data_IF_894891043125
#
_entry.id   IF_894891043125
#
_cell.length_a   1.000
_cell.length_b   1.000
_cell.length_c   1.000
_cell.angle_alpha   90.00
_cell.angle_beta   90.00
_cell.angle_gamma   90.00
#
_symmetry.space_group_name_H-M   'P 1'
#
loop_
_entity.id
_entity.type
_entity.pdbx_description
1 polymer ?
#
# COMPACT_ATOMS: atom_id res chain seq x y z
N UNK A 1 15.81 -7.35 31.11
CA UNK A 1 14.92 -8.23 30.21
C UNK A 1 14.05 -7.49 29.11
N UNK A 2 14.80 -7.36 27.92
CA UNK A 2 13.57 -6.36 27.19
C UNK A 2 12.64 -7.49 26.37
N UNK A 3 11.52 -6.92 26.36
CA UNK A 3 10.64 -7.52 25.94
C UNK A 3 10.89 -7.50 23.85
N UNK A 4 10.88 -8.78 23.47
CA UNK A 4 10.79 -9.31 22.01
C UNK A 4 9.41 -8.49 21.57
N UNK A 5 9.71 -7.95 20.23
CA UNK A 5 8.66 -7.18 18.74
C UNK A 5 7.92 -8.76 18.94
N UNK A 6 6.47 -8.46 18.74
CA UNK A 6 5.25 -9.31 18.85
C UNK A 6 5.80 -9.70 17.02
N UNK A 7 6.41 -10.66 15.94
CA UNK A 7 6.12 -11.32 15.32
C UNK A 7 4.66 -11.52 14.99
N UNK A 8 4.44 -10.31 13.90
CA UNK A 8 3.52 -11.13 12.93
C UNK A 8 3.60 -10.70 11.77
N UNK A 9 3.20 -11.57 10.83
CA UNK A 9 2.45 -12.66 10.48
C UNK A 9 2.41 -13.56 9.38
N UNK A 10 3.13 -15.15 9.79
CA UNK A 10 2.52 -16.20 8.49
C UNK A 10 2.10 -17.23 9.53
N UNK A 11 1.02 -17.78 8.82
CA UNK A 11 0.74 -17.81 7.54
C UNK A 11 -0.80 -17.53 7.18
N UNK A 12 -1.31 -16.57 6.11
CA UNK A 12 -2.64 -16.48 5.35
C UNK A 12 -3.18 -17.96 5.19
N UNK A 13 -3.69 -18.92 5.65
CA UNK A 13 -4.31 -20.44 5.22
C UNK A 13 -5.28 -19.87 5.24
N UNK A 14 -6.37 -18.82 5.97
CA UNK A 14 -7.38 -19.51 6.32
C UNK A 14 -8.63 -18.20 5.01
N UNK A 15 -7.85 -17.56 4.05
CA UNK A 15 -8.73 -16.96 3.20
C UNK A 15 -9.35 -17.79 2.23
N UNK A 16 -8.54 -18.75 1.34
CA UNK A 16 -8.72 -19.48 0.84
C UNK A 16 -8.52 -20.99 0.48
N UNK A 17 -9.26 -21.53 1.21
CA UNK A 17 -9.40 -22.80 1.77
C UNK A 17 -9.84 -24.12 1.22
N UNK A 18 -10.76 -23.87 0.08
CA UNK A 18 -10.63 -24.50 -0.97
C UNK A 18 -10.14 -24.75 -2.09
N UNK A 19 -9.05 -23.50 -2.76
CA UNK A 19 -7.83 -23.05 -3.49
C UNK A 19 -6.93 -24.44 -2.53
N UNK A 20 -6.70 -23.64 -1.53
CA UNK A 20 -5.97 -24.13 -0.53
C UNK A 20 -4.34 -22.93 -0.82
N UNK A 21 -4.30 -22.30 -1.73
CA UNK A 21 -3.00 -21.22 -1.61
C UNK A 21 -4.01 -19.50 -1.85
N UNK A 22 -3.34 -18.84 -1.15
CA UNK A 22 -3.52 -17.28 -1.70
C UNK A 22 -3.34 -16.85 -3.36
N UNK A 23 -4.13 -16.75 -4.38
CA UNK A 23 -3.42 -16.25 -5.58
C UNK A 23 -3.49 -14.60 -5.59
N UNK A 24 -3.74 -13.83 -4.88
CA UNK A 24 -4.10 -12.59 -5.03
C UNK A 24 -3.65 -12.01 -3.74
N UNK A 25 -2.26 -12.14 -3.08
CA UNK A 25 -1.79 -11.77 -2.03
C UNK A 25 -2.01 -9.88 -2.24
N UNK A 26 -1.80 -9.47 -1.21
CA UNK A 26 -2.03 -7.63 -0.55
C UNK A 26 -3.57 -7.29 0.09
N UNK A 27 -3.38 -6.07 0.32
CA UNK A 27 -5.00 -5.97 0.96
C UNK A 27 -5.29 -4.22 0.25
N UNK A 28 -6.16 -3.88 -0.43
CA UNK A 28 -6.74 -3.00 -1.88
C UNK A 28 -6.91 -1.86 -0.78
N UNK A 29 -7.36 -1.68 0.23
CA UNK A 29 -7.90 -0.79 1.16
C UNK A 29 -6.88 0.14 1.89
N UNK A 30 -5.45 -0.63 2.10
CA UNK A 30 -4.23 -0.34 2.23
C UNK A 30 -3.29 0.21 0.84
N UNK A 31 -3.65 -0.11 -0.21
CA UNK A 31 -3.10 0.69 -0.87
C UNK A 31 -3.85 1.33 -1.51
N UNK A 32 -5.30 1.85 -1.12
CA UNK A 32 -5.94 2.91 -1.97
C UNK A 32 -6.33 3.70 -0.44
N UNK A 33 -6.08 3.38 0.72
CA UNK A 33 -5.30 4.46 2.07
C UNK A 33 -3.93 5.15 1.53
N UNK A 34 -3.00 4.53 0.93
CA UNK A 34 -1.69 5.14 0.40
C UNK A 34 -1.58 5.97 -0.51
N UNK A 35 -2.86 5.83 -1.82
CA UNK A 35 -3.42 6.85 -2.53
C UNK A 35 -3.96 8.06 -1.96
N UNK A 36 -4.53 8.03 -1.33
CA UNK A 36 -5.26 8.98 -0.43
C UNK A 36 -4.31 10.23 0.05
N UNK A 37 -3.55 9.29 0.69
CA UNK A 37 -2.12 10.25 1.68
C UNK A 37 -1.19 10.39 0.55
N UNK A 38 -0.95 9.77 -0.38
CA UNK A 38 -0.10 10.87 -1.47
C UNK A 38 -1.16 12.03 -1.98
N UNK A 39 -2.45 11.50 -2.68
CA UNK A 39 -3.60 13.24 -2.84
C UNK A 39 -3.28 14.33 -2.27
N UNK A 40 -3.37 14.00 -0.70
CA UNK A 40 -3.17 14.83 0.14
C UNK A 40 -2.44 15.40 0.90
N UNK A 41 -1.44 15.01 0.11
CA UNK A 41 -0.14 15.44 0.24
C UNK A 41 0.22 16.51 -0.37
N UNK A 42 -0.26 16.20 -1.87
CA UNK A 42 -0.52 17.04 -2.90
C UNK A 42 -1.14 17.98 -2.69
N UNK A 43 -1.92 18.06 -2.50
CA UNK A 43 -3.22 19.19 -2.41
C UNK A 43 -2.55 20.14 -0.84
N UNK A 44 -2.12 19.87 0.05
CA UNK A 44 -0.97 20.49 1.10
C UNK A 44 0.22 20.71 0.88
N UNK A 45 1.13 20.63 -0.43
CA UNK A 45 2.10 21.43 -1.13
C UNK A 45 1.32 22.46 -1.89
N UNK A 46 0.22 22.39 -2.64
CA UNK A 46 -0.08 23.64 -3.59
C UNK A 46 -0.78 24.77 -2.47
N UNK A 47 -0.89 24.58 -1.49
CA UNK A 47 -1.90 25.07 -0.55
C UNK A 47 -0.80 25.86 0.52
N UNK A 48 0.47 25.54 0.65
CA UNK A 48 1.17 25.72 1.24
C UNK A 48 2.38 26.99 0.68
N UNK A 49 1.98 28.61 0.69
CA UNK A 49 2.11 29.71 0.50
C UNK A 49 3.43 29.92 -0.04
N UNK A 50 3.99 30.34 -1.14
CA UNK A 50 5.10 30.46 -1.59
C UNK A 50 5.76 31.67 -1.04
N UNK A 51 7.36 31.18 -0.24
CA UNK A 51 8.07 32.03 0.58
C UNK A 51 8.16 33.54 -0.09
N UNK A 52 6.97 35.02 0.40
CA UNK A 52 7.04 36.11 -0.08
C UNK A 52 7.97 37.10 0.46
N UNK A 53 8.23 37.89 0.01
CA UNK A 53 8.71 39.25 0.32
C UNK A 53 8.32 39.68 2.12
N UNK A 54 9.27 39.48 2.74
CA UNK A 54 8.38 40.36 4.43
C UNK A 54 8.59 42.24 4.00
N UNK A 55 8.15 43.04 3.57
CA UNK A 55 8.16 44.06 3.35
C UNK A 55 8.60 44.75 4.55
N UNK A 56 8.43 44.70 6.05
CA UNK A 56 9.23 45.01 7.18
C UNK A 56 10.29 44.26 7.07
N UNK A 57 11.57 43.81 6.24
CA UNK A 57 12.40 43.19 6.27
C UNK A 57 13.50 43.17 5.16
N UNK A 58 13.70 44.28 5.48
CA UNK A 58 14.84 44.66 3.83
C UNK A 58 16.34 44.45 4.49
N UNK A 59 16.99 44.18 3.06
CA UNK A 59 18.87 44.16 3.38
C UNK A 59 19.03 42.56 2.69
N UNK A 60 20.81 42.49 2.87
CA UNK A 60 21.65 41.94 2.47
C UNK A 60 21.06 40.05 2.74
N UNK A 61 20.72 40.18 4.37
CA UNK A 61 20.39 39.29 4.91
C UNK A 61 19.23 38.92 4.43
N UNK A 62 18.02 39.37 3.98
CA UNK A 62 17.00 39.29 3.76
C UNK A 62 16.46 38.50 2.33
N UNK A 63 17.39 39.20 1.19
CA UNK A 63 17.36 38.77 0.13
C UNK A 63 18.02 37.11 0.12
N UNK A 64 19.16 37.03 0.74
CA UNK A 64 19.72 35.87 1.05
C UNK A 64 18.77 35.07 1.29
N UNK A 65 17.90 35.25 1.90
CA UNK A 65 16.73 34.35 2.81
C UNK A 65 15.75 33.97 1.54
N UNK A 66 15.44 35.13 0.90
CA UNK A 66 14.40 34.72 -0.52
C UNK A 66 15.03 33.96 -1.36
N UNK A 67 16.20 34.13 -1.37
CA UNK A 67 16.92 33.80 -2.98
C UNK A 67 16.97 31.90 -2.21
N UNK A 68 17.18 31.55 -0.91
CA UNK A 68 17.63 30.59 -0.22
C UNK A 68 16.42 29.66 -0.36
N UNK A 69 15.22 30.30 -0.26
CA UNK A 69 13.59 30.00 -0.37
C UNK A 69 12.79 29.81 -1.84
N UNK A 70 13.31 30.85 -2.72
CA UNK A 70 13.44 30.27 -4.31
C UNK A 70 13.35 29.08 -4.82
N UNK A 71 14.88 29.00 -4.11
CA UNK A 71 15.78 27.58 -4.60
C UNK A 71 14.81 26.43 -4.28
N UNK A 72 14.62 25.84 -3.31
CA UNK A 72 13.50 25.69 -2.35
C UNK A 72 12.59 25.25 -3.30
N UNK A 73 11.93 26.43 -3.08
CA UNK A 73 10.69 26.31 -4.14
C UNK A 73 10.72 25.69 -5.64
N UNK A 74 11.49 25.69 -6.18
CA UNK A 74 11.66 25.25 -7.28
C UNK A 74 11.93 24.16 -7.05
N UNK A 75 12.65 23.68 -6.16
CA UNK A 75 13.25 21.97 -6.11
C UNK A 75 11.92 21.24 -5.91
N UNK A 76 10.84 21.69 -5.23
CA UNK A 76 9.67 21.49 -4.48
C UNK A 76 8.70 21.30 -6.08
N UNK A 77 8.89 22.12 -7.11
CA UNK A 77 7.92 22.75 -7.81
C UNK A 77 7.31 21.14 -8.95
N UNK A 78 7.91 19.61 -9.25
CA UNK A 78 7.55 18.95 -9.44
C UNK A 78 6.96 18.14 -8.46
N UNK A 79 7.21 18.12 -7.07
CA UNK A 79 7.08 16.95 -5.98
C UNK A 79 5.44 16.92 -6.12
N UNK A 80 4.58 18.08 -6.09
CA UNK A 80 3.11 17.96 -5.98
C UNK A 80 2.63 17.22 -6.92
N UNK A 81 3.13 17.16 -8.43
CA UNK A 81 2.07 16.31 -9.26
C UNK A 81 3.19 15.11 -9.61
N UNK A 82 4.23 14.77 -9.02
CA UNK A 82 4.71 13.54 -9.00
C UNK A 82 3.75 12.82 -7.69
N UNK A 83 3.42 12.94 -6.65
CA UNK A 83 2.62 12.71 -5.42
C UNK A 83 1.24 12.40 -6.44
N UNK A 84 0.57 13.00 -7.15
CA UNK A 84 -0.65 13.26 -7.87
C UNK A 84 -0.51 11.27 -8.72
N UNK A 85 0.68 11.86 -9.39
CA UNK A 85 0.31 10.61 -10.61
C UNK A 85 0.91 9.31 -9.87
N UNK A 86 1.56 9.07 -8.89
CA UNK A 86 1.85 7.91 -7.82
C UNK A 86 0.82 7.55 -7.21
N UNK A 87 -0.44 8.71 -6.97
CA UNK A 87 -1.34 8.78 -6.33
C UNK A 87 -3.01 8.15 -7.10
N UNK A 88 -2.49 8.32 -8.89
CA UNK A 88 -3.45 7.61 -9.19
C UNK A 88 -3.13 6.83 -9.83
N UNK A 89 -2.17 5.77 -10.12
CA UNK A 89 -1.18 4.65 -10.21
C UNK A 89 -1.77 3.50 -8.95
N UNK A 90 -1.45 4.24 -8.06
CA UNK A 90 -2.14 2.99 -6.77
C UNK A 90 -3.38 3.04 -6.66
N UNK A 91 -4.28 4.09 -7.20
CA UNK A 91 -5.91 3.67 -7.16
C UNK A 91 -6.41 3.21 -8.13
N UNK A 92 -5.84 3.09 -9.36
CA UNK A 92 -5.49 1.95 -10.35
C UNK A 92 -5.19 0.70 -10.01
N UNK A 93 -4.20 0.37 -9.27
CA UNK A 93 -4.26 -0.61 -8.67
C UNK A 93 -4.98 -1.39 -7.52
N UNK A 94 -5.72 -0.36 -6.93
CA UNK A 94 -6.25 -0.82 -6.11
C UNK A 94 -7.61 -1.58 -6.43
N UNK A 95 -8.41 -0.51 -7.38
CA UNK A 95 -9.16 -1.14 -8.34
C UNK A 95 -9.05 -2.83 -8.56
N UNK A 96 -7.75 -2.65 -9.31
CA UNK A 96 -7.65 -3.69 -9.97
C UNK A 96 -7.06 -5.19 -8.51
N UNK A 97 -6.94 -4.88 -7.86
CA UNK A 97 -6.62 -5.40 -6.29
C UNK A 97 -7.67 -6.22 -6.01
N UNK A 98 -9.57 -5.25 -5.75
CA UNK A 98 -10.54 -6.12 -6.15
C UNK A 98 -10.78 -6.62 -6.54
N UNK A 99 -10.94 -6.47 -7.82
CA UNK A 99 -11.30 -7.39 -9.21
C UNK A 99 -10.30 -8.74 -8.81
N UNK A 100 -8.81 -8.89 -8.38
CA UNK A 100 -8.95 -9.91 -8.37
C UNK A 100 -9.01 -10.66 -7.26
N UNK A 101 -9.38 -10.32 -6.06
CA UNK A 101 -9.89 -10.47 -4.47
C UNK A 101 -11.44 -11.26 -5.21
N UNK A 102 -12.42 -10.83 -5.90
CA UNK A 102 -13.41 -11.36 -5.96
C UNK A 102 -13.48 -12.52 -6.94
N UNK A 103 -12.37 -12.32 -8.40
CA UNK A 103 -12.25 -13.65 -8.48
C UNK A 103 -11.37 -14.65 -7.79
N UNK A 104 -10.78 -14.74 -6.79
CA UNK A 104 -10.02 -15.35 -5.95
C UNK A 104 -11.28 -16.09 -5.39
N UNK A 105 -11.94 -15.50 -4.26
CA UNK A 105 -13.43 -15.50 -4.13
C UNK A 105 -14.49 -16.90 -4.52
N UNK A 106 -14.68 -16.01 -6.06
CA UNK A 106 -14.94 -17.11 -6.88
C UNK A 106 -14.79 -18.88 -7.06
N UNK A 107 -13.27 -18.50 -7.51
CA UNK A 107 -12.42 -19.96 -7.62
C UNK A 107 -12.19 -20.51 -6.05
N UNK A 108 -12.03 -19.58 -5.51
CA UNK A 108 -12.06 -20.77 -3.90
C UNK A 108 -13.76 -21.15 -3.66
N UNK A 109 -14.93 -20.76 -4.03
CA UNK A 109 -15.60 -21.38 -4.08
C UNK A 109 -16.13 -22.17 -4.94
N UNK A 110 -15.91 -22.38 -6.14
CA UNK A 110 -16.03 -23.24 -7.07
C UNK A 110 -15.13 -24.60 -6.95
N UNK A 111 -13.73 -24.08 -6.16
CA UNK A 111 -13.11 -25.04 -5.54
C UNK A 111 -13.58 -25.85 -4.76
N UNK A 112 -14.07 -25.47 -3.51
CA UNK A 112 -14.70 -25.95 -2.66
C UNK A 112 -15.96 -27.24 -2.91
N UNK A 113 -16.83 -26.79 -3.71
CA UNK A 113 -18.16 -27.48 -4.28
C UNK A 113 -17.47 -28.57 -5.23
N UNK A 114 -16.09 -28.64 -6.21
CA UNK A 114 -15.26 -29.16 -6.80
C UNK A 114 -14.66 -30.52 -6.31
N UNK A 115 -14.21 -30.05 -4.41
CA UNK A 115 -13.36 -30.58 -3.82
C UNK A 115 -14.61 -31.84 -3.42
N UNK A 116 -15.82 -31.34 -3.06
CA UNK A 116 -16.99 -31.68 -2.21
C UNK A 116 -17.63 -33.26 -3.25
N UNK A 117 -17.85 -32.48 -4.77
CA UNK A 117 -18.22 -33.42 -5.92
C UNK A 117 -16.93 -34.55 -5.82
N UNK A 118 -15.90 -34.23 -5.92
CA UNK A 118 -14.93 -35.11 -5.76
C UNK A 118 -14.97 -36.19 -4.78
N UNK A 119 -15.05 -35.94 -3.47
CA UNK A 119 -15.74 -36.92 -2.18
C UNK A 119 -16.73 -37.96 -2.48
N UNK A 120 -17.81 -37.16 -3.23
CA UNK A 120 -18.89 -37.69 -3.04
C UNK A 120 -18.64 -38.50 -4.33
N UNK A 121 -18.04 -38.59 -5.48
CA UNK A 121 -17.61 -39.25 -6.46
C UNK A 121 -16.66 -40.68 -6.22
N UNK A 122 -15.76 -39.96 -4.95
CA UNK A 122 -15.13 -41.61 -4.91
C UNK A 122 -15.58 -42.58 -3.93
N UNK A 123 -16.41 -41.82 -3.08
CA UNK A 123 -17.95 -42.62 -2.51
C UNK A 123 -18.71 -43.38 -3.50
N UNK A 124 -18.98 -43.30 -4.53
CA UNK A 124 -20.19 -43.36 -5.65
C UNK A 124 -18.95 -44.99 -6.11
N UNK A 125 -17.91 -44.44 -6.11
CA UNK A 125 -16.48 -45.87 -6.77
C UNK A 125 -16.92 -46.34 -6.06
N UNK A 126 -16.20 -46.25 -4.47
CA UNK A 126 -16.12 -47.62 -3.20
C UNK A 126 -17.32 -48.45 -2.96
N UNK A 127 -18.69 -47.24 -3.23
CA UNK A 127 -19.77 -48.23 -3.42
C UNK A 127 -19.84 -49.21 -5.05
N UNK A 128 -20.06 -48.83 -5.66
CA UNK A 128 -19.78 -49.51 -7.06
C UNK A 128 -19.04 -50.69 -7.27
N UNK A 129 -17.80 -50.55 -6.32
CA UNK A 129 -16.66 -51.76 -6.12
C UNK A 129 -17.25 -52.68 -5.32
N UNK A 130 -17.64 -52.30 -4.27
CA UNK A 130 -18.09 -53.32 -3.15
C UNK A 130 -19.15 -53.77 -4.23
N UNK A 131 -20.04 -53.54 -5.01
CA UNK A 131 -21.16 -54.26 -5.77
C UNK A 131 -21.23 -55.05 -6.23
N UNK A 132 -19.57 -54.71 -7.66
CA UNK A 132 -19.48 -55.54 -8.49
C UNK A 132 -18.60 -56.65 -7.75
N UNK A 133 -18.24 -56.94 -6.87
CA UNK A 133 -17.24 -57.83 -6.18
C UNK A 133 -18.56 -59.09 -5.38
N UNK A 134 -19.74 -58.75 -5.55
CA UNK A 134 -21.06 -59.72 -5.22
C UNK A 134 -21.62 -59.90 -6.52
N UNK A 135 -21.74 -59.00 -7.39
CA UNK A 135 -22.67 -58.80 -8.64
C UNK A 135 -22.02 -58.67 -9.39
N UNK A 136 -21.45 -59.69 -10.60
CA UNK A 136 -20.71 -59.38 -11.94
C UNK A 136 -21.39 -58.17 -12.88
N UNK A 137 -22.38 -58.28 -12.87
CA UNK A 137 -23.53 -57.81 -13.75
C UNK A 137 -23.30 -56.32 -13.22
N UNK A 138 -23.12 -55.90 -12.07
CA UNK A 138 -22.90 -54.50 -11.38
C UNK A 138 -22.04 -53.78 -12.22
N UNK A 139 -20.55 -54.59 -12.97
CA UNK A 139 -19.92 -53.62 -13.67
C UNK A 139 -19.92 -52.52 -14.63
N UNK A 140 -21.16 -52.62 -15.61
CA UNK A 140 -21.39 -51.31 -15.49
C UNK A 140 -21.54 -50.07 -14.97
N UNK A 141 -22.35 -50.36 -13.79
CA UNK A 141 -22.56 -49.26 -12.98
C UNK A 141 -20.69 -48.69 -12.26
N UNK A 142 -20.11 -49.52 -12.14
CA UNK A 142 -18.71 -49.55 -11.62
C UNK A 142 -18.32 -48.44 -13.12
N UNK A 143 -17.88 -48.87 -13.43
CA UNK A 143 -17.49 -48.19 -15.35
C UNK A 143 -18.04 -46.64 -15.54
N UNK A 144 -18.99 -46.35 -15.12
CA UNK A 144 -20.08 -45.30 -15.05
C UNK A 144 -19.33 -43.96 -14.03
N UNK A 145 -19.16 -45.17 -12.65
CA UNK A 145 -18.98 -44.27 -11.65
C UNK A 145 -17.39 -43.79 -11.72
N UNK A 146 -16.72 -44.46 -12.19
CA UNK A 146 -15.32 -44.09 -12.45
C UNK A 146 -15.05 -42.83 -13.80
N UNK A 147 -15.98 -43.00 -14.69
CA UNK A 147 -16.21 -41.99 -15.49
C UNK A 147 -16.53 -40.93 -14.83
N UNK A 148 -17.44 -40.73 -14.21
CA UNK A 148 -17.87 -39.36 -13.31
C UNK A 148 -16.80 -38.82 -12.18
N UNK A 149 -15.68 -40.24 -11.61
CA UNK A 149 -14.77 -39.65 -10.84
C UNK A 149 -13.92 -39.02 -11.91
N UNK A 150 -13.40 -39.36 -12.38
CA UNK A 150 -12.43 -38.78 -13.78
C UNK A 150 -12.87 -37.54 -13.92
N UNK A 151 -14.33 -37.42 -14.48
CA UNK A 151 -14.95 -35.64 -14.93
C UNK A 151 -14.91 -34.91 -13.60
N UNK A 152 -14.65 -35.02 -12.25
CA UNK A 152 -14.91 -34.14 -11.30
C UNK A 152 -13.20 -34.18 -10.87
N UNK A 153 -12.18 -34.90 -11.39
CA UNK A 153 -11.05 -34.69 -11.50
C UNK A 153 -10.70 -33.37 -12.34
N UNK A 154 -10.84 -33.58 -13.42
CA UNK A 154 -11.01 -32.75 -14.21
C UNK A 154 -11.12 -31.03 -14.03
N UNK A 155 -12.79 -30.94 -13.35
CA UNK A 155 -13.22 -29.98 -13.13
C UNK A 155 -12.41 -29.45 -11.82
N UNK A 156 -12.22 -30.32 -10.98
CA UNK A 156 -11.63 -29.47 -10.23
C UNK A 156 -9.73 -28.93 -10.47
N UNK A 157 -9.73 -29.88 -11.27
CA UNK A 157 -8.06 -29.20 -12.05
C UNK A 157 -7.95 -27.98 -13.05
N UNK A 158 -9.18 -28.27 -13.51
CA UNK A 158 -9.71 -26.95 -14.22
C UNK A 158 -9.60 -25.56 -13.59
N UNK A 159 -10.58 -25.34 -12.31
CA UNK A 159 -9.97 -24.67 -10.83
C UNK A 159 -8.85 -24.06 -10.77
N UNK A 160 -8.51 -25.13 -10.11
CA UNK A 160 -6.45 -24.74 -9.79
C UNK A 160 -6.04 -24.24 -10.74
N UNK A 161 -6.04 -24.72 -12.02
CA UNK A 161 -5.25 -23.87 -13.45
C UNK A 161 -6.06 -22.78 -13.42
N UNK A 162 -7.13 -22.16 -13.41
CA UNK A 162 -7.68 -20.90 -13.06
C UNK A 162 -7.31 -19.81 -12.13
N UNK A 163 -7.38 -20.75 -10.79
CA UNK A 163 -6.05 -20.22 -9.90
C UNK A 163 -5.00 -19.89 -9.81
N UNK A 164 -4.02 -20.50 -10.67
CA UNK A 164 -3.01 -20.43 -11.17
C UNK A 164 -2.42 -19.04 -12.31
N UNK A 165 -3.05 -18.90 -12.94
CA UNK A 165 -3.27 -18.32 -14.04
C UNK A 165 -3.64 -16.75 -13.25
N UNK A 166 -4.51 -16.92 -12.66
CA UNK A 166 -4.64 -15.34 -11.93
C UNK A 166 -3.77 -14.87 -10.72
N UNK A 167 -3.05 -16.00 -10.64
CA UNK A 167 -1.44 -15.29 -9.52
C UNK A 167 -0.50 -15.31 -10.63
N UNK A 168 -0.40 -15.54 -11.45
CA UNK A 168 0.76 -15.16 -12.25
C UNK A 168 -0.09 -13.61 -13.08
N UNK A 169 -1.31 -13.66 -13.48
CA UNK A 169 -1.65 -12.14 -14.04
C UNK A 169 -1.43 -11.60 -12.81
N UNK A 170 -1.93 -11.55 -11.67
CA UNK A 170 -1.49 -10.86 -10.40
C UNK A 170 -0.30 -10.19 -10.00
N UNK A 171 1.10 -11.05 -10.42
CA UNK A 171 2.60 -10.79 -10.09
C UNK A 171 3.01 -9.77 -11.11
N UNK A 172 2.44 -10.01 -11.92
CA UNK A 172 2.24 -9.22 -13.61
C UNK A 172 1.98 -8.15 -13.15
N UNK A 173 0.82 -7.83 -12.70
CA UNK A 173 0.52 -6.51 -12.87
C UNK A 173 1.26 -5.75 -11.43
N UNK A 174 1.65 -6.51 -10.51
CA UNK A 174 2.20 -5.67 -9.38
C UNK A 174 3.41 -5.05 -9.74
N UNK A 175 3.97 -6.38 -10.91
CA UNK A 175 5.13 -5.44 -10.88
C UNK A 175 5.58 -5.01 -11.68
N UNK A 176 4.64 -4.33 -12.84
CA UNK A 176 4.32 -3.11 -14.14
C UNK A 176 3.83 -1.85 -12.83
N UNK A 177 3.11 -2.02 -11.98
CA UNK A 177 2.73 -1.06 -11.02
C UNK A 177 3.70 -0.57 -10.21
N UNK A 178 4.95 -1.69 -9.86
CA UNK A 178 5.99 -1.49 -9.25
C UNK A 178 7.01 -0.69 -10.01
N UNK A 179 7.18 -0.72 -11.22
CA UNK A 179 8.05 -0.63 -12.48
C UNK A 179 7.50 1.05 -12.61
N UNK A 180 6.29 1.27 -12.85
CA UNK A 180 5.45 2.40 -12.96
C UNK A 180 6.04 3.40 -11.75
N UNK A 181 5.69 3.09 -10.85
CA UNK A 181 6.12 4.05 -9.40
C UNK A 181 7.53 4.24 -9.74
N UNK A 182 8.82 3.22 -9.66
CA UNK A 182 9.66 3.44 -9.69
C UNK A 182 10.06 4.70 -10.69
N UNK A 183 9.40 4.60 -12.32
CA UNK A 183 9.67 5.59 -13.31
C UNK A 183 9.52 6.89 -12.51
N UNK A 184 8.17 7.32 -11.97
CA UNK A 184 7.76 8.21 -11.69
C UNK A 184 9.17 8.79 -10.49
N UNK A 185 9.73 8.00 -9.98
CA UNK A 185 11.00 7.91 -8.70
C UNK A 185 12.21 8.60 -9.80
N UNK A 186 12.36 8.70 -10.63
CA UNK A 186 13.78 8.33 -12.12
C UNK A 186 13.60 9.72 -12.26
N UNK A 187 12.56 10.22 -12.90
CA UNK A 187 12.32 11.50 -13.46
C UNK A 187 11.70 12.52 -12.35
N UNK A 188 12.07 12.18 -11.17
CA UNK A 188 11.80 13.22 -9.95
C UNK A 188 11.31 12.45 -8.76
N UNK A 189 12.57 12.67 -7.70
CA UNK A 189 12.89 11.70 -6.56
C UNK A 189 11.29 11.32 -5.78
N UNK A 190 10.62 10.42 -6.00
CA UNK A 190 9.68 10.46 -4.96
C UNK A 190 10.35 10.66 -3.74
N UNK A 191 9.87 10.89 -2.82
CA UNK A 191 10.32 10.83 -1.55
C UNK A 191 10.31 9.92 -0.77
N UNK A 192 11.18 9.10 -0.47
CA UNK A 192 11.45 8.40 0.40
C UNK A 192 10.55 8.80 1.42
N UNK A 193 10.13 7.86 2.23
CA UNK A 193 8.78 8.32 3.41
C UNK A 193 9.92 9.55 4.15
N UNK A 194 9.84 10.70 4.58
CA UNK A 194 10.60 11.47 4.88
C UNK A 194 11.10 11.07 6.07
N UNK A 195 12.37 10.83 6.12
CA UNK A 195 13.37 11.11 7.02
C UNK A 195 12.54 12.37 7.77
N UNK A 196 11.47 12.42 8.69
CA UNK A 196 11.35 13.01 9.12
C UNK A 196 12.32 13.68 9.96
N UNK A 197 13.13 13.18 10.71
CA UNK A 197 15.25 14.06 10.89
C UNK A 197 15.74 14.84 10.26
N UNK A 198 15.58 14.53 8.24
CA UNK A 198 16.15 15.36 7.81
C UNK A 198 15.54 16.59 8.03
N UNK A 199 13.90 16.49 7.96
CA UNK A 199 13.07 17.72 7.69
C UNK A 199 13.31 18.41 9.16
N UNK A 200 12.94 17.70 10.17
CA UNK A 200 13.54 18.69 11.93
C UNK A 200 14.88 19.08 11.14
N UNK A 201 16.00 18.45 11.07
CA UNK A 201 17.38 19.12 10.97
C UNK A 201 17.32 20.20 10.17
N UNK A 202 16.75 20.72 8.71
CA UNK A 202 16.55 21.41 8.14
C UNK A 202 16.13 22.50 8.85
N UNK A 203 14.61 22.25 9.35
CA UNK A 203 13.96 23.47 10.36
C UNK A 203 14.64 24.15 11.31
N UNK A 204 15.26 23.13 12.35
CA UNK A 204 16.51 23.40 13.49
C UNK A 204 17.80 24.04 12.82
N UNK A 205 18.40 23.94 11.84
CA UNK A 205 19.06 24.50 11.25
C UNK A 205 18.89 25.85 10.78
N UNK A 206 17.45 26.15 10.09
CA UNK A 206 16.54 27.80 9.65
C UNK A 206 16.80 28.23 11.19
N UNK A 207 16.25 27.40 12.03
CA UNK A 207 15.81 28.21 13.86
C UNK A 207 17.46 28.39 14.33
N UNK A 208 18.11 27.89 14.43
CA UNK A 208 19.69 28.20 14.77
C UNK A 208 19.69 29.16 14.24
N UNK A 209 20.02 29.33 12.53
CA UNK A 209 20.59 30.53 11.75
C UNK A 209 19.42 31.37 11.99
N UNK A 210 18.48 31.67 12.43
CA UNK A 210 17.69 32.73 13.31
C UNK A 210 17.60 33.11 14.67
N UNK A 211 18.53 32.11 15.40
CA UNK A 211 18.81 32.29 16.76
C UNK A 211 20.25 33.25 16.64
N UNK A 212 20.89 32.65 15.77
CA UNK A 212 22.18 33.53 15.12
C UNK A 212 22.04 34.97 14.76
N UNK A 213 20.89 35.06 14.16
CA UNK A 213 20.63 36.57 13.54
C UNK A 213 20.27 37.38 15.00
N UNK A 214 19.79 36.65 15.67
CA UNK A 214 18.71 37.29 17.07
C UNK A 214 19.68 37.86 17.92
N UNK A 215 21.19 37.06 17.87
CA UNK A 215 22.29 37.33 18.83
C UNK A 215 23.30 37.87 18.56
N UNK A 216 23.30 38.47 17.09
CA UNK A 216 23.92 39.64 16.44
C UNK A 216 23.40 40.53 16.54
N UNK A 217 21.89 40.87 16.45
CA UNK A 217 21.17 42.08 16.26
C UNK A 217 20.91 42.64 17.95
N UNK A 218 21.31 41.91 18.98
CA UNK A 218 21.07 42.29 20.18
C UNK A 218 22.20 42.85 21.04
N UNK A 219 22.87 43.73 20.00
CA UNK A 219 24.17 44.05 20.59
C UNK A 219 23.20 45.90 20.70
N UNK A 220 21.85 45.79 20.49
CA UNK A 220 21.12 47.20 20.96
C UNK A 220 20.23 46.71 22.06
N UNK A 221 19.86 47.54 22.96
CA UNK A 221 19.15 47.54 23.84
C UNK A 221 17.40 47.95 23.29
N UNK A 222 17.17 46.85 22.82
CA UNK A 222 15.76 46.74 22.95
C UNK A 222 15.37 45.82 23.68
N UNK A 223 13.96 46.39 24.36
CA UNK A 223 13.16 45.64 25.95
C UNK A 223 13.20 44.34 25.38
N UNK A 224 12.88 43.30 26.18
CA UNK A 224 12.49 42.25 26.23
C UNK A 224 11.27 41.82 25.54
N UNK A 225 11.18 41.79 24.45
CA UNK A 225 9.30 41.18 24.09
C UNK A 225 9.48 39.65 24.43
N UNK A 226 9.00 39.04 25.72
CA UNK A 226 8.31 38.05 26.27
C UNK A 226 7.36 37.48 25.10
N UNK A 227 7.41 36.46 24.29
CA UNK A 227 6.81 35.78 23.78
C UNK A 227 5.45 35.04 24.55
N UNK A 228 3.92 35.68 24.22
CA UNK A 228 3.00 35.27 25.23
C UNK A 228 2.64 33.27 25.53
N UNK A 229 2.74 33.11 27.07
CA UNK A 229 2.75 31.36 26.92
C UNK A 229 2.08 30.73 26.41
N UNK A 230 2.19 30.02 25.17
CA UNK A 230 0.87 29.30 24.83
C UNK A 230 0.73 28.98 23.48
N UNK A 231 1.89 30.05 22.60
CA UNK A 231 1.88 30.10 21.24
C UNK A 231 2.48 28.37 20.79
N UNK A 232 3.69 28.01 21.37
CA UNK A 232 3.80 26.86 21.35
C UNK A 232 3.28 25.55 21.95
N UNK A 233 2.70 26.15 22.93
CA UNK A 233 1.39 24.99 23.36
C UNK A 233 0.49 24.37 22.25
N UNK A 234 -0.08 25.72 21.87
CA UNK A 234 -1.51 25.27 20.67
C UNK A 234 -0.42 24.71 19.49
N UNK A 235 0.53 24.46 18.99
CA UNK A 235 0.95 24.06 17.83
C UNK A 235 1.26 22.46 18.21
N UNK A 236 1.95 22.37 19.52
CA UNK A 236 2.18 20.92 20.15
C UNK A 236 0.47 20.45 19.90
N UNK A 237 -0.35 20.99 20.60
CA UNK A 237 -1.42 20.50 20.99
C UNK A 237 -2.49 19.89 19.61
N UNK A 238 -2.36 20.98 18.03
CA UNK A 238 -2.31 20.88 16.90
C UNK A 238 -2.03 19.44 16.31
N UNK A 239 -0.46 18.93 16.69
CA UNK A 239 -0.02 17.73 16.73
C UNK A 239 -0.23 16.49 17.49
N UNK A 240 -0.64 16.70 18.64
CA UNK A 240 -0.97 15.50 19.31
C UNK A 240 -2.27 15.19 19.50
N UNK A 241 -3.39 15.89 18.99
CA UNK A 241 -4.26 15.45 18.81
C UNK A 241 -5.34 14.70 18.13
N UNK A 242 -5.04 13.25 18.62
CA UNK A 242 -6.50 11.98 17.79
C UNK A 242 -6.49 11.72 16.11
#
# INVERSE_FOLDING_TARGET
MRPRPKTWAEPPMAEFRGLGFNPVPGRPDAVAEAARHYAAAAARLDQAPTPGEIPEWAGNSAQALADRAGRAATGLAAVPEALRAAAAILDDWAGTLVAHHRRAEDLDRQATVARQALTTAQDDVDQAETEAQFSPAAQPNLTTARARLATRQDDLDRVLAEARELERAHTTEAARVADRLRALGDGSPLPSAPDFPAVTTHLETFSAAGRELGVTVAKTPVAPVTPPPGAVGAFAAALGGR
#
